data_IF_984300320835
#
_entry.id   IF_984300320835
#
_cell.length_a   1.000
_cell.length_b   1.000
_cell.length_c   1.000
_cell.angle_alpha   90.00
_cell.angle_beta   90.00
_cell.angle_gamma   90.00
#
_symmetry.space_group_name_H-M   'P 1'
#
loop_
_entity.id
_entity.type
_entity.pdbx_description
1 polymer ?
#
# COMPACT_ATOMS: atom_id res chain seq x y z
N UNK A 1 -13.55 47.92 -32.66
CA UNK A 1 -12.61 48.48 -31.20
C UNK A 1 -11.96 47.45 -31.06
N UNK A 2 -10.58 47.96 -30.89
CA UNK A 2 -9.68 48.01 -30.62
C UNK A 2 -9.55 47.22 -29.29
N UNK A 3 -9.25 46.25 -29.24
CA UNK A 3 -9.17 45.84 -27.84
C UNK A 3 -7.37 45.33 -27.32
N UNK A 4 -7.48 46.23 -26.69
CA UNK A 4 -6.06 46.36 -25.92
C UNK A 4 -5.79 44.68 -25.09
N UNK A 5 -4.67 44.08 -25.29
CA UNK A 5 -4.18 42.95 -24.76
C UNK A 5 -3.73 43.56 -22.92
N UNK A 6 -4.47 42.86 -22.34
CA UNK A 6 -4.61 42.90 -21.03
C UNK A 6 -3.37 41.33 -19.96
N UNK A 7 -2.90 41.84 -19.29
CA UNK A 7 -2.03 40.88 -18.70
C UNK A 7 -3.13 40.36 -17.62
N UNK A 8 -3.28 39.03 -17.21
CA UNK A 8 -3.91 38.79 -15.85
C UNK A 8 -3.29 38.00 -14.93
N UNK A 9 -3.04 38.49 -13.83
CA UNK A 9 -1.98 37.77 -12.28
C UNK A 9 -2.71 36.50 -12.39
N UNK A 10 -2.17 35.46 -12.04
CA UNK A 10 -2.01 34.23 -11.59
C UNK A 10 -3.24 34.11 -10.37
N UNK A 11 -3.06 35.60 -9.17
CA UNK A 11 -4.40 35.42 -8.50
C UNK A 11 -5.76 35.41 -8.88
N UNK A 12 -6.20 36.42 -10.16
CA UNK A 12 -7.15 36.14 -10.31
C UNK A 12 -7.83 35.29 -11.34
N UNK A 13 -7.08 34.43 -11.43
CA UNK A 13 -7.54 32.91 -12.25
C UNK A 13 -8.29 32.32 -10.70
N UNK A 14 -8.06 32.28 -10.10
CA UNK A 14 -8.29 31.10 -8.83
C UNK A 14 -9.98 32.05 -8.42
N UNK A 15 -9.59 33.42 -8.08
CA UNK A 15 -10.72 34.78 -7.76
C UNK A 15 -11.76 34.16 -8.20
N UNK A 16 -11.60 34.61 -10.03
CA UNK A 16 -12.67 34.26 -10.96
C UNK A 16 -13.13 33.30 -11.67
N UNK A 17 -12.46 32.26 -11.34
CA UNK A 17 -12.73 30.83 -11.60
C UNK A 17 -12.20 30.58 -13.10
N UNK A 18 -11.26 31.21 -13.82
CA UNK A 18 -11.04 31.56 -14.93
C UNK A 18 -10.70 30.00 -15.62
N UNK A 19 -11.02 29.77 -16.66
CA UNK A 19 -10.48 28.53 -17.27
C UNK A 19 -10.37 28.31 -18.83
N UNK A 20 -9.27 28.28 -19.34
CA UNK A 20 -8.54 28.37 -20.50
C UNK A 20 -9.71 27.06 -21.48
N UNK A 21 -9.89 27.05 -22.53
CA UNK A 21 -10.48 26.25 -23.60
C UNK A 21 -9.11 25.50 -24.61
N UNK A 22 -9.81 24.19 -25.76
CA UNK A 22 -8.68 23.79 -26.50
C UNK A 22 -8.25 25.25 -27.23
N UNK A 23 -9.50 26.08 -27.72
CA UNK A 23 -9.27 27.18 -28.28
C UNK A 23 -8.67 28.28 -28.35
N UNK A 24 -8.03 28.13 -26.75
CA UNK A 24 -7.26 29.72 -25.87
C UNK A 24 -8.36 30.31 -25.46
N UNK A 25 -9.46 30.12 -25.71
CA UNK A 25 -10.31 31.39 -25.15
C UNK A 25 -10.30 31.34 -23.91
N UNK A 26 -10.74 31.93 -23.05
CA UNK A 26 -10.57 32.52 -21.40
C UNK A 26 -12.13 32.18 -21.27
N UNK A 27 -12.65 31.25 -20.48
CA UNK A 27 -14.41 30.74 -19.93
C UNK A 27 -13.88 30.80 -18.61
N UNK A 28 -15.51 31.78 -17.84
CA UNK A 28 -15.69 31.89 -16.87
C UNK A 28 -16.29 30.98 -16.57
N UNK A 29 -15.97 29.63 -15.08
CA UNK A 29 -16.63 28.62 -14.83
C UNK A 29 -17.74 29.25 -13.80
N UNK A 30 -19.09 28.31 -13.95
CA UNK A 30 -20.10 29.25 -13.23
C UNK A 30 -20.80 27.63 -12.60
N UNK A 31 -21.43 27.36 -11.44
CA UNK A 31 -21.37 26.49 -10.50
C UNK A 31 -21.75 25.37 -11.55
N UNK A 32 -22.63 25.74 -12.37
CA UNK A 32 -23.01 24.31 -13.08
C UNK A 32 -22.47 23.08 -13.99
N UNK A 33 -21.32 23.75 -14.48
CA UNK A 33 -20.33 23.35 -15.00
C UNK A 33 -18.69 22.48 -14.29
N UNK A 34 -19.03 22.67 -12.81
CA UNK A 34 -18.14 22.27 -11.90
C UNK A 34 -18.60 20.86 -11.58
N UNK A 35 -19.73 20.66 -11.74
CA UNK A 35 -20.71 18.88 -11.80
C UNK A 35 -20.46 17.62 -12.63
N UNK A 36 -19.93 18.57 -13.83
CA UNK A 36 -19.35 17.25 -14.99
C UNK A 36 -17.91 17.01 -15.08
N UNK A 37 -17.24 17.64 -14.19
CA UNK A 37 -15.51 17.86 -13.98
C UNK A 37 -15.40 16.72 -12.94
N UNK A 38 -16.20 16.98 -11.60
CA UNK A 38 -15.82 15.91 -10.44
C UNK A 38 -16.03 14.98 -10.46
N UNK A 39 -16.64 14.07 -11.90
CA UNK A 39 -16.51 12.70 -12.15
C UNK A 39 -14.94 12.01 -12.42
N UNK A 40 -14.50 12.97 -12.30
CA UNK A 40 -13.08 12.46 -13.25
C UNK A 40 -11.77 13.25 -12.16
N UNK A 41 -12.24 13.07 -11.13
CA UNK A 41 -11.24 13.05 -9.71
C UNK A 41 -11.52 12.94 -8.05
N UNK A 42 -12.18 11.50 -8.22
CA UNK A 42 -12.34 11.45 -7.39
C UNK A 42 -11.42 10.17 -7.24
N UNK A 43 -10.32 10.63 -6.66
CA UNK A 43 -9.51 9.25 -6.24
C UNK A 43 -9.59 9.53 -4.60
N UNK A 44 -10.51 8.23 -4.65
CA UNK A 44 -11.10 7.70 -3.09
C UNK A 44 -9.26 8.14 -2.47
N UNK A 45 -9.49 9.08 -1.37
CA UNK A 45 -7.75 8.46 -0.48
C UNK A 45 -8.17 7.29 -0.04
N UNK A 46 -7.85 6.37 -0.46
CA UNK A 46 -7.64 4.91 0.42
C UNK A 46 -6.75 5.40 2.01
N UNK A 47 -7.76 5.18 2.85
CA UNK A 47 -7.38 5.07 4.17
C UNK A 47 -6.84 4.12 4.53
N UNK A 48 -5.52 4.24 4.61
CA UNK A 48 -4.74 2.81 5.05
C UNK A 48 -4.95 3.13 6.56
N UNK A 49 -5.66 2.06 7.17
CA UNK A 49 -5.56 2.00 8.65
C UNK A 49 -4.07 2.30 9.38
N UNK A 50 -4.21 3.22 9.99
CA UNK A 50 -2.62 3.59 10.62
C UNK A 50 -2.45 3.10 11.69
N UNK A 51 -1.86 1.80 12.10
CA UNK A 51 -1.81 0.80 13.15
C UNK A 51 -2.12 1.26 14.62
N UNK A 52 -3.46 1.32 14.58
CA UNK A 52 -3.77 2.20 15.93
C UNK A 52 -3.77 1.43 17.63
N UNK A 53 -3.49 -0.03 17.47
CA UNK A 53 -3.18 -1.10 18.56
C UNK A 53 -2.52 -1.63 19.08
N UNK A 54 -1.02 -0.75 19.22
CA UNK A 54 0.17 -1.45 20.00
C UNK A 54 0.56 0.25 20.42
N UNK A 55 1.24 -0.33 21.72
CA UNK A 55 1.78 0.66 22.74
C UNK A 55 3.01 1.14 22.22
N UNK A 56 2.92 2.60 22.45
CA UNK A 56 4.22 3.29 21.84
C UNK A 56 5.62 3.17 22.54
N UNK A 57 5.80 2.82 23.74
CA UNK A 57 6.77 2.68 24.81
C UNK A 57 7.58 1.69 23.87
N UNK A 58 7.81 1.12 23.29
CA UNK A 58 8.51 -0.01 23.05
C UNK A 58 9.51 0.66 21.96
N UNK A 59 9.07 1.70 20.98
CA UNK A 59 10.22 2.77 20.19
C UNK A 59 11.61 2.68 20.79
N UNK A 60 12.48 1.57 20.96
CA UNK A 60 14.22 2.01 20.81
C UNK A 60 14.64 3.11 19.84
N UNK A 61 15.46 4.01 20.14
CA UNK A 61 15.47 5.13 19.42
C UNK A 61 17.11 5.41 19.41
N UNK A 62 18.14 4.36 18.67
CA UNK A 62 19.55 4.78 19.02
C UNK A 62 19.95 6.21 18.86
N UNK A 63 19.93 6.81 19.31
CA UNK A 63 20.18 8.69 19.20
C UNK A 63 21.53 8.67 19.72
N UNK A 64 22.40 8.21 19.95
CA UNK A 64 23.41 8.32 21.12
C UNK A 64 24.33 9.14 20.11
N UNK A 65 24.71 8.84 18.83
CA UNK A 65 25.78 10.01 18.32
C UNK A 65 24.98 11.01 17.76
N UNK A 66 23.86 11.73 18.00
CA UNK A 66 23.57 12.58 17.76
C UNK A 66 23.28 13.90 18.79
N UNK A 67 23.38 15.06 18.07
CA UNK A 67 23.46 16.65 19.20
C UNK A 67 21.93 16.36 19.55
N UNK A 68 21.45 17.30 20.56
CA UNK A 68 20.77 17.01 21.53
C UNK A 68 19.74 17.75 21.03
N UNK A 69 19.88 19.25 20.18
CA UNK A 69 18.59 19.27 19.01
C UNK A 69 18.18 18.69 17.73
N UNK A 70 19.03 17.84 17.36
CA UNK A 70 18.11 16.92 16.37
C UNK A 70 17.76 15.70 17.19
N UNK A 71 18.09 15.47 18.16
CA UNK A 71 17.61 14.24 19.24
C UNK A 71 15.79 14.69 19.70
N UNK A 72 15.39 16.11 19.98
CA UNK A 72 14.63 16.62 19.80
C UNK A 72 13.84 16.39 19.02
N UNK A 73 14.39 16.79 17.58
CA UNK A 73 13.41 17.03 16.42
C UNK A 73 12.84 15.41 16.17
N UNK A 74 14.22 14.72 16.13
CA UNK A 74 13.49 13.22 15.87
C UNK A 74 12.04 12.61 16.51
N UNK A 75 12.66 12.78 18.06
CA UNK A 75 11.24 12.64 18.86
C UNK A 75 10.01 13.16 18.35
N UNK A 76 10.17 14.01 18.47
CA UNK A 76 8.57 14.65 18.10
C UNK A 76 8.15 14.97 16.45
N UNK A 77 8.94 14.21 15.76
CA UNK A 77 8.70 13.60 14.35
C UNK A 77 8.18 12.06 14.55
N UNK A 78 8.99 11.48 15.28
CA UNK A 78 8.26 9.87 15.82
C UNK A 78 6.73 9.71 16.72
N UNK A 79 6.61 10.60 17.42
CA UNK A 79 5.41 11.33 17.94
C UNK A 79 4.54 11.82 17.20
N UNK A 80 4.89 12.62 16.43
CA UNK A 80 3.77 13.11 15.30
C UNK A 80 3.39 11.67 14.12
N UNK A 81 4.27 10.83 13.60
CA UNK A 81 3.80 10.32 12.47
C UNK A 81 3.86 8.70 13.06
N UNK A 82 3.64 8.33 14.57
CA UNK A 82 3.55 7.36 15.36
C UNK A 82 3.13 5.97 14.45
N UNK A 83 2.29 6.20 13.96
CA UNK A 83 1.53 5.65 13.24
C UNK A 83 1.73 4.59 11.91
N UNK A 84 2.46 5.56 11.14
CA UNK A 84 3.62 5.16 9.98
C UNK A 84 4.21 4.38 9.96
N UNK A 85 5.18 3.32 11.17
CA UNK A 85 5.76 2.98 11.59
C UNK A 85 5.17 1.48 11.92
N UNK A 86 5.82 0.48 11.05
CA UNK A 86 5.04 -0.80 11.71
C UNK A 86 5.73 -1.21 13.11
N UNK A 87 5.04 -1.80 14.27
CA UNK A 87 5.51 -1.78 15.40
C UNK A 87 6.33 -3.53 15.54
N UNK A 88 5.76 -4.17 15.10
CA UNK A 88 6.11 -5.86 14.90
C UNK A 88 6.00 -6.35 13.92
N UNK A 89 6.31 -7.60 13.28
CA UNK A 89 5.99 -7.97 12.49
C UNK A 89 4.55 -8.44 12.15
N UNK A 90 3.41 -8.35 12.61
CA UNK A 90 1.94 -8.89 12.80
C UNK A 90 1.22 -6.89 12.42
N UNK A 91 1.95 -6.08 12.42
CA UNK A 91 1.44 -4.76 12.66
C UNK A 91 1.56 -4.55 11.46
N UNK A 92 0.24 -5.42 10.36
CA UNK A 92 0.36 -5.29 8.93
C UNK A 92 -0.71 -3.77 8.75
N UNK A 93 -0.78 -2.83 8.33
CA UNK A 93 -1.96 -2.03 7.81
C UNK A 93 -2.94 -2.36 7.17
N UNK A 94 -3.94 -1.97 7.39
CA UNK A 94 -5.60 -2.41 6.38
C UNK A 94 -6.01 -1.24 5.40
N UNK A 95 -6.25 -1.87 3.80
CA UNK A 95 -7.36 -0.95 3.23
C UNK A 95 -8.27 -1.07 3.80
N UNK A 96 -9.27 0.11 3.87
CA UNK A 96 -10.61 -0.40 4.25
C UNK A 96 -11.91 -0.19 2.55
N UNK A 97 -11.33 0.55 1.66
CA UNK A 97 -12.32 0.68 0.73
C UNK A 97 -11.76 0.02 -0.41
N UNK A 98 -11.01 -1.28 0.09
CA UNK A 98 -10.96 -1.83 -1.31
C UNK A 98 -10.76 -3.45 -0.86
N UNK A 99 -11.96 -4.33 -1.61
CA UNK A 99 -11.49 -5.42 -2.00
C UNK A 99 -10.97 -6.25 -3.25
N UNK A 100 -9.60 -6.77 -2.73
CA UNK A 100 -8.81 -7.71 -4.04
C UNK A 100 -9.25 -8.84 -4.32
N UNK A 101 -10.16 -8.64 -5.61
CA UNK A 101 -10.41 -9.51 -6.27
C UNK A 101 -9.42 -10.70 -7.17
N UNK A 102 -9.45 -11.73 -7.09
CA UNK A 102 -8.32 -12.42 -7.87
C UNK A 102 -9.76 -13.57 -8.86
N UNK A 103 -9.88 -13.11 -10.23
CA UNK A 103 -10.25 -14.12 -11.34
C UNK A 103 -9.75 -14.81 -11.94
N UNK A 104 -10.45 -16.38 -11.91
CA UNK A 104 -9.63 -17.44 -12.76
C UNK A 104 -10.24 -17.32 -14.07
N UNK A 105 -9.23 -17.84 -14.63
CA UNK A 105 -9.66 -18.48 -16.05
C UNK A 105 -10.48 -20.00 -16.20
N UNK A 106 -10.06 -20.73 -15.68
CA UNK A 106 -11.37 -21.90 -15.25
C UNK A 106 -11.38 -21.66 -14.27
N UNK A 107 -12.72 -22.35 -14.07
CA UNK A 107 -13.47 -22.58 -12.52
C UNK A 107 -13.22 -24.26 -12.25
N UNK A 108 -11.62 -24.25 -11.10
CA UNK A 108 -11.63 -25.27 -10.93
C UNK A 108 -11.06 -25.34 -9.77
N UNK A 109 -10.79 -26.56 -9.19
CA UNK A 109 -10.86 -26.47 -7.61
C UNK A 109 -9.12 -27.27 -7.65
N UNK A 110 -8.12 -26.15 -7.41
CA UNK A 110 -6.78 -27.20 -6.91
C UNK A 110 -6.96 -27.31 -5.84
N UNK A 111 -6.46 -28.72 -5.14
CA UNK A 111 -6.06 -29.17 -3.36
C UNK A 111 -4.72 -29.80 -3.99
N UNK A 112 -4.76 -29.37 -2.95
CA UNK A 112 -3.14 -30.28 -2.70
C UNK A 112 -2.64 -30.38 -1.73
N UNK A 113 -2.12 -31.87 -1.22
CA UNK A 113 -1.65 -32.40 -0.29
C UNK A 113 -0.63 -32.04 0.73
N UNK A 114 -0.52 -31.59 2.31
CA UNK A 114 0.07 -30.82 2.57
C UNK A 114 1.68 -31.73 2.41
N UNK A 115 2.62 -31.06 2.59
CA UNK A 115 4.28 -31.62 2.54
C UNK A 115 4.42 -32.43 3.44
N UNK A 116 5.40 -33.35 3.50
CA UNK A 116 6.05 -34.40 4.92
C UNK A 116 6.82 -33.45 5.49
N UNK A 117 6.43 -32.56 6.58
CA UNK A 117 7.10 -32.06 7.74
C UNK A 117 7.68 -32.93 8.94
N UNK A 118 9.20 -32.39 9.37
CA UNK A 118 9.61 -33.19 10.77
C UNK A 118 8.38 -32.33 11.86
N UNK A 119 8.79 -33.15 12.85
CA UNK A 119 7.86 -33.02 13.94
C UNK A 119 8.59 -31.32 14.61
N UNK A 120 9.69 -30.72 14.45
CA UNK A 120 10.04 -29.35 14.13
C UNK A 120 9.37 -28.29 13.67
N UNK A 121 9.33 -28.69 12.22
CA UNK A 121 9.12 -27.92 11.11
C UNK A 121 7.45 -27.62 11.05
N UNK A 122 7.02 -28.89 11.68
CA UNK A 122 4.91 -28.91 12.16
C UNK A 122 4.97 -27.79 13.59
N UNK A 123 5.92 -28.23 14.72
CA UNK A 123 5.29 -27.35 15.64
C UNK A 123 5.42 -25.73 15.38
N UNK A 124 6.63 -25.30 14.56
CA UNK A 124 6.86 -23.93 14.12
C UNK A 124 5.69 -23.64 13.30
N UNK A 125 5.21 -24.34 12.55
CA UNK A 125 4.30 -23.90 11.73
C UNK A 125 3.03 -23.96 12.66
N UNK A 126 2.64 -24.49 13.30
CA UNK A 126 1.26 -24.32 14.07
C UNK A 126 1.64 -22.89 15.03
N UNK A 127 2.63 -22.71 15.74
CA UNK A 127 2.65 -21.54 16.44
C UNK A 127 2.62 -20.50 15.46
N UNK A 128 3.39 -20.15 14.08
CA UNK A 128 3.04 -19.41 13.22
C UNK A 128 1.37 -18.89 13.02
N UNK A 129 0.66 -20.28 12.72
CA UNK A 129 -0.14 -20.02 12.05
C UNK A 129 -0.94 -19.65 13.03
N UNK A 130 -1.06 -19.98 14.53
CA UNK A 130 -1.89 -19.61 15.65
C UNK A 130 -1.04 -18.43 16.22
N UNK A 131 0.14 -17.82 15.91
CA UNK A 131 -0.36 -16.20 15.61
C UNK A 131 -0.68 -15.34 14.57
N UNK A 132 -0.62 -15.78 13.61
CA UNK A 132 -1.26 -15.38 12.45
C UNK A 132 -3.03 -15.42 13.29
N UNK A 133 -3.69 -16.06 12.64
CA UNK A 133 -5.21 -16.62 13.63
C UNK A 133 -5.21 -15.58 14.93
N UNK A 134 -4.34 -15.09 15.83
CA UNK A 134 -4.73 -14.13 16.92
C UNK A 134 -4.20 -12.69 16.44
N UNK A 135 -3.91 -12.20 15.33
CA UNK A 135 -3.91 -11.09 14.83
C UNK A 135 -4.68 -10.46 13.62
N UNK A 136 -5.66 -11.79 14.11
CA UNK A 136 -6.78 -11.60 12.60
C UNK A 136 -6.47 -11.63 11.05
N UNK A 137 -5.04 -11.86 10.95
CA UNK A 137 -4.31 -12.08 9.22
C UNK A 137 -5.02 -13.21 8.51
N UNK A 138 -5.47 -14.11 9.03
CA UNK A 138 -6.10 -15.38 8.66
C UNK A 138 -6.96 -15.76 9.15
N UNK A 139 -7.86 -16.03 8.65
CA UNK A 139 -9.28 -16.84 9.64
C UNK A 139 -9.42 -18.25 9.06
N UNK A 140 -10.43 -19.17 9.68
CA UNK A 140 -10.18 -20.21 8.93
C UNK A 140 -11.88 -20.56 8.19
N UNK A 141 -11.48 -21.46 7.18
CA UNK A 141 -12.05 -21.55 6.05
C UNK A 141 -12.52 -23.02 5.49
N UNK A 142 -13.91 -23.25 4.60
CA UNK A 142 -13.88 -24.58 4.34
C UNK A 142 -14.19 -24.26 2.53
N UNK A 143 -12.65 -23.67 2.40
CA UNK A 143 -12.43 -23.41 0.74
C UNK A 143 -12.35 -24.97 -0.13
N UNK A 144 -12.60 -25.05 -0.91
CA UNK A 144 -12.54 -26.35 -2.29
C UNK A 144 -10.90 -26.17 -2.41
N UNK A 145 -10.50 -24.75 -2.27
CA UNK A 145 -9.08 -24.63 -2.71
C UNK A 145 -7.81 -24.91 -1.66
N UNK A 146 -6.75 -25.56 -1.85
CA UNK A 146 -5.64 -25.31 -0.70
C UNK A 146 -4.56 -26.17 -1.18
N UNK A 147 -3.75 -25.07 -0.45
CA UNK A 147 -2.37 -25.40 -1.10
C UNK A 147 -1.37 -25.34 0.43
N UNK A 148 -0.71 -26.16 0.18
CA UNK A 148 0.23 -27.00 1.14
C UNK A 148 1.71 -25.87 1.82
N UNK A 149 2.18 -25.69 2.58
CA UNK A 149 2.64 -24.89 3.41
C UNK A 149 3.98 -25.50 3.58
N UNK A 150 5.36 -25.13 3.53
CA UNK A 150 6.40 -25.41 4.06
C UNK A 150 7.23 -24.39 4.72
N UNK A 151 8.48 -24.63 5.43
CA UNK A 151 9.48 -23.98 5.61
C UNK A 151 10.79 -23.14 4.89
N UNK A 152 10.84 -22.45 4.74
CA UNK A 152 12.62 -21.80 4.37
C UNK A 152 13.16 -21.44 5.28
N UNK A 153 14.70 -21.30 4.66
CA UNK A 153 15.59 -20.82 5.53
C UNK A 153 15.52 -19.41 5.47
N UNK A 154 16.02 -19.29 6.54
CA UNK A 154 15.78 -17.42 6.63
C UNK A 154 17.92 -17.37 6.95
N UNK A 155 18.36 -16.23 6.38
CA UNK A 155 19.71 -16.13 6.40
C UNK A 155 20.34 -15.66 7.09
N UNK A 156 19.53 -14.97 8.62
CA UNK A 156 20.21 -14.37 9.79
C UNK A 156 19.62 -15.67 10.82
N UNK A 157 18.83 -16.52 10.82
CA UNK A 157 18.54 -17.15 12.08
C UNK A 157 19.29 -18.46 11.64
N UNK A 158 19.74 -19.13 10.50
CA UNK A 158 20.38 -20.23 10.20
C UNK A 158 19.35 -21.21 10.39
N UNK A 159 17.91 -21.05 10.18
CA UNK A 159 17.36 -22.18 10.81
C UNK A 159 15.96 -22.39 9.56
N UNK A 160 14.72 -22.72 9.44
CA UNK A 160 13.69 -22.73 8.93
C UNK A 160 12.75 -22.03 9.25
N UNK A 161 12.65 -20.58 9.25
CA UNK A 161 11.56 -19.76 9.60
C UNK A 161 10.46 -19.18 8.95
N UNK A 162 10.72 -19.07 7.63
CA UNK A 162 9.92 -18.25 6.91
C UNK A 162 8.76 -19.55 6.32
N UNK A 163 7.49 -19.20 6.86
CA UNK A 163 6.16 -19.86 6.35
C UNK A 163 6.54 -19.24 4.77
N UNK A 164 5.95 -20.31 4.26
CA UNK A 164 5.79 -20.83 2.53
C UNK A 164 5.02 -21.13 1.98
N UNK A 165 3.80 -20.58 1.28
CA UNK A 165 2.35 -21.02 0.91
C UNK A 165 2.65 -21.60 -0.43
N UNK A 166 2.78 -22.29 -1.27
CA UNK A 166 2.84 -23.18 -2.43
C UNK A 166 1.72 -22.88 -3.57
N UNK A 167 1.49 -21.61 -3.90
CA UNK A 167 0.48 -21.15 -4.96
C UNK A 167 0.33 -21.34 -6.18
N UNK A 168 2.07 -21.98 -6.42
CA UNK A 168 2.33 -22.72 -8.38
C UNK A 168 1.08 -23.25 -9.23
N UNK A 169 -0.03 -24.00 -8.24
CA UNK A 169 -0.79 -24.36 -8.89
C UNK A 169 -2.53 -23.41 -9.36
N UNK A 170 -2.59 -22.63 -7.92
CA UNK A 170 -3.61 -21.56 -8.11
C UNK A 170 -3.11 -20.79 -9.50
N UNK A 171 -1.29 -19.92 -9.19
CA UNK A 171 -1.59 -19.27 -10.37
C UNK A 171 -1.18 -19.63 -11.62
N UNK A 172 -2.02 -20.91 -12.67
CA UNK A 172 -1.32 -21.13 -13.35
C UNK A 172 -2.47 -20.97 -13.86
N UNK A 173 -3.51 -20.77 -12.95
CA UNK A 173 -5.30 -20.53 -13.43
C UNK A 173 -5.63 -19.62 -13.29
N UNK A 174 -4.90 -18.57 -12.37
CA UNK A 174 -5.26 -17.16 -12.42
C UNK A 174 -5.45 -16.65 -13.87
N UNK A 175 -6.01 -15.37 -13.81
CA UNK A 175 -5.84 -14.17 -14.90
C UNK A 175 -5.02 -13.19 -14.73
N UNK A 176 -3.72 -13.50 -15.81
CA UNK A 176 -2.64 -12.33 -15.46
C UNK A 176 -3.09 -10.55 -15.34
N UNK A 177 -3.03 -10.34 -14.59
CA UNK A 177 -3.27 -8.85 -14.76
C UNK A 177 -2.03 -7.98 -15.43
N UNK A 178 -2.05 -7.49 -16.49
CA UNK A 178 -0.77 -7.01 -17.09
C UNK A 178 -0.71 -5.66 -16.29
N UNK A 179 0.04 -5.41 -15.34
CA UNK A 179 0.60 -4.09 -14.98
C UNK A 179 1.77 -3.85 -14.50
N UNK A 180 2.31 -3.04 -15.97
CA UNK A 180 3.88 -2.98 -16.19
C UNK A 180 3.85 -2.10 -15.12
N UNK A 181 4.95 -2.20 -14.15
CA UNK A 181 5.55 -1.47 -13.09
C UNK A 181 6.51 -0.71 -14.11
N UNK A 182 6.99 0.64 -13.56
CA UNK A 182 7.64 1.72 -14.90
C UNK A 182 8.77 1.35 -14.54
N UNK A 183 10.25 1.50 -15.21
CA UNK A 183 11.67 1.50 -14.87
C UNK A 183 11.90 2.35 -14.18
N UNK A 184 12.87 1.67 -13.57
CA UNK A 184 13.70 2.72 -12.52
C UNK A 184 14.48 3.80 -13.06
N UNK A 185 14.74 3.32 -14.50
CA UNK A 185 15.21 4.63 -15.23
C UNK A 185 14.17 5.53 -15.54
N UNK A 186 12.66 5.52 -15.85
CA UNK A 186 11.63 6.83 -16.18
C UNK A 186 11.35 6.76 -15.15
N UNK A 187 11.13 6.18 -13.55
CA UNK A 187 11.29 6.81 -12.43
C UNK A 187 11.96 8.34 -12.00
N UNK A 188 13.45 8.23 -12.31
CA UNK A 188 14.68 9.34 -12.15
C UNK A 188 14.64 10.12 -13.07
N UNK A 189 14.42 9.81 -14.29
CA UNK A 189 13.73 10.88 -15.26
C UNK A 189 12.77 12.09 -15.08
N UNK A 190 11.34 11.50 -14.67
CA UNK A 190 9.99 11.96 -14.11
C UNK A 190 10.81 12.77 -12.99
N UNK A 191 11.40 12.03 -12.27
CA UNK A 191 12.09 12.95 -11.18
C UNK A 191 12.77 14.06 -11.03
N UNK A 192 13.37 14.42 -11.84
CA UNK A 192 14.62 15.42 -12.06
C UNK A 192 14.50 17.20 -12.33
N UNK A 193 12.84 16.83 -12.52
CA UNK A 193 12.72 18.70 -11.81
C UNK A 193 11.48 18.88 -11.03
N UNK A 194 11.15 17.86 -10.09
CA UNK A 194 10.19 18.20 -9.14
C UNK A 194 11.12 19.02 -8.24
N UNK A 195 10.22 19.56 -7.99
CA UNK A 195 10.64 21.08 -6.83
C UNK A 195 10.58 20.40 -5.55
#
# INVERSE_FOLDING_TARGET
>A
MDFEDFIIGLDMIKKFKLAQNEDLKILQKTKREINTMKAFEEIEEMKVNFNEHVNKNDFITNLHHLDNIKKTRIHSLIENYNTVFAKDKYDVGTVTDYEARIDLMVDKYCSKRPYRCTLEDKIEIEKQVGNLLKNNLIEESYSPLAAPVTLAFKRDENTKSRLCIDFRELNKIVIPQAQPFPLISDLIVKARNCK
#
